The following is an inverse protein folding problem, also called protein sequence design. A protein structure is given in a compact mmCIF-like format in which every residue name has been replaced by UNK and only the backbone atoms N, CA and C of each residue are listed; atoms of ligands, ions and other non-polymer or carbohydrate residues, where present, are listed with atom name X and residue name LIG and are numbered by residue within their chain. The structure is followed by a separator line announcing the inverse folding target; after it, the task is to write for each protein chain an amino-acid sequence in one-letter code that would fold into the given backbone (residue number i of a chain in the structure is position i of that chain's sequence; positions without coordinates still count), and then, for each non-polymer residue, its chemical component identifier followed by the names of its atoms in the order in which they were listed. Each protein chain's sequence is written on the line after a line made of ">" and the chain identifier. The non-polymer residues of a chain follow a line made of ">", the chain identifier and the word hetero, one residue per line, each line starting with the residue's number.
data_IF_463745192991
#
_entry.id   IF_463745192991
#
_cell.length_a   1.000
_cell.length_b   1.000
_cell.length_c   1.000
_cell.angle_alpha   90.00
_cell.angle_beta   90.00
_cell.angle_gamma   90.00
#
_symmetry.space_group_name_H-M   'P 1'
#
loop_
_entity.id
_entity.type
_entity.pdbx_description
1 polymer ?
#
# COMPACT_ATOMS: atom_id res chain seq x y z
N UNK A 1 18.46 14.83 25.60
CA UNK A 1 17.91 13.45 24.85
C UNK A 1 17.24 14.04 23.86
N UNK A 2 18.12 14.85 22.89
CA UNK A 2 17.13 14.82 21.43
C UNK A 2 17.18 13.59 20.62
N UNK A 3 18.74 13.07 20.58
CA UNK A 3 18.85 12.08 20.03
C UNK A 3 17.90 10.62 20.06
N UNK A 4 17.43 10.13 21.01
CA UNK A 4 16.66 8.98 21.74
C UNK A 4 15.29 9.27 20.74
N UNK A 5 14.74 10.69 21.03
CA UNK A 5 13.41 10.97 20.63
C UNK A 5 13.05 10.79 18.96
N UNK A 6 14.54 11.56 18.03
CA UNK A 6 14.38 11.17 16.73
C UNK A 6 14.66 9.89 16.83
N UNK A 7 15.37 9.24 17.15
CA UNK A 7 15.54 7.37 17.06
C UNK A 7 14.25 7.11 17.16
N UNK A 8 13.34 6.82 18.36
CA UNK A 8 12.26 6.64 18.73
C UNK A 8 11.32 6.60 17.64
N UNK A 9 11.26 7.53 16.58
CA UNK A 9 10.58 8.41 16.12
C UNK A 9 10.36 7.59 14.44
N UNK A 10 12.01 7.72 14.21
CA UNK A 10 12.56 5.92 13.38
C UNK A 10 12.21 5.10 13.56
N UNK A 11 12.42 4.50 14.33
CA UNK A 11 11.90 2.83 14.81
C UNK A 11 10.12 2.76 14.67
N UNK A 12 9.54 3.85 15.05
CA UNK A 12 7.94 3.62 14.52
C UNK A 12 7.95 3.73 13.11
N UNK A 13 8.77 4.43 12.34
CA UNK A 13 8.32 4.73 10.96
C UNK A 13 8.52 2.99 10.34
N UNK A 14 9.89 2.70 10.58
CA UNK A 14 10.36 1.52 10.26
C UNK A 14 9.41 0.34 10.46
N UNK A 15 8.42 -0.06 11.81
CA UNK A 15 7.94 -0.74 12.16
C UNK A 15 6.72 -0.77 10.89
N UNK A 16 5.89 0.62 11.11
CA UNK A 16 4.91 0.47 10.07
C UNK A 16 5.10 0.57 8.69
N UNK A 17 6.37 0.26 8.44
CA UNK A 17 6.48 0.20 6.33
C UNK A 17 6.67 -1.40 6.55
N UNK A 18 7.23 -1.54 7.64
CA UNK A 18 7.74 -3.77 7.88
C UNK A 18 6.17 -4.06 7.58
N UNK A 19 5.23 -3.65 8.44
CA UNK A 19 3.84 -4.15 8.62
C UNK A 19 3.33 -3.36 7.53
N UNK A 20 3.39 -3.01 7.02
CA UNK A 20 2.56 -2.44 5.10
C UNK A 20 3.25 -3.39 4.18
N UNK A 21 4.48 -3.62 4.31
CA UNK A 21 5.05 -4.44 3.30
C UNK A 21 4.68 -6.18 3.54
N UNK A 22 4.47 -6.20 4.85
CA UNK A 22 3.86 -8.00 5.32
C UNK A 22 2.63 -8.00 4.17
N UNK A 23 1.38 -6.75 4.58
CA UNK A 23 0.23 -7.18 4.10
C UNK A 23 -0.02 -6.91 2.78
N UNK A 24 0.98 -6.43 1.90
CA UNK A 24 0.79 -6.27 0.78
C UNK A 24 1.76 -7.49 -0.12
N UNK A 25 2.94 -8.14 0.48
CA UNK A 25 3.80 -9.21 -0.10
C UNK A 25 3.22 -10.68 0.56
N UNK A 26 2.59 -11.01 1.79
CA UNK A 26 2.26 -12.19 1.81
C UNK A 26 0.42 -12.40 2.24
N UNK A 27 -0.27 -11.62 1.82
CA UNK A 27 -1.78 -11.94 1.88
C UNK A 27 -2.46 -12.27 3.42
N UNK A 28 -1.51 -12.11 4.64
CA UNK A 28 -1.97 -12.27 5.67
C UNK A 28 -2.50 -11.18 6.26
N UNK A 29 -3.70 -10.66 5.76
CA UNK A 29 -4.87 -9.91 5.78
C UNK A 29 -5.98 -10.28 7.18
N UNK A 30 -5.35 -8.69 8.38
CA UNK A 30 -6.63 -8.78 9.04
C UNK A 30 -7.84 -8.69 7.90
N UNK A 31 -8.84 -9.66 7.78
CA UNK A 31 -9.73 -9.27 6.88
C UNK A 31 -10.18 -7.44 7.07
N UNK A 32 -9.89 -7.10 6.32
CA UNK A 32 -10.40 -5.35 5.91
C UNK A 32 -12.34 -5.58 6.05
N UNK A 33 -12.65 -4.64 6.72
CA UNK A 33 -14.29 -4.58 7.01
C UNK A 33 -14.59 -4.51 5.55
N UNK A 34 -16.23 -4.98 5.24
CA UNK A 34 -16.45 -4.45 4.00
C UNK A 34 -16.57 -2.76 3.24
N UNK A 35 -16.46 -2.34 4.05
CA UNK A 35 -16.77 -0.64 4.89
C UNK A 35 -15.24 0.15 4.47
N UNK A 36 -14.26 -0.50 5.11
CA UNK A 36 -12.68 0.02 4.86
C UNK A 36 -11.80 -0.26 3.33
N UNK A 37 -12.86 -1.51 2.65
CA UNK A 37 -12.47 -2.48 1.31
C UNK A 37 -12.94 -1.47 0.19
N UNK A 38 -14.30 -0.78 0.65
CA UNK A 38 -14.67 0.15 -0.64
C UNK A 38 -14.38 1.28 -0.55
N UNK A 39 -13.96 1.97 0.87
CA UNK A 39 -13.18 3.13 0.71
C UNK A 39 -11.95 3.21 0.32
N UNK A 40 -11.36 1.93 0.15
CA UNK A 40 -9.99 1.89 -0.38
C UNK A 40 -9.80 1.77 -1.72
N UNK A 41 -11.11 1.08 -2.34
CA UNK A 41 -11.15 0.98 -3.90
C UNK A 41 -12.02 2.26 -4.49
N UNK A 42 -12.44 2.98 -3.21
CA UNK A 42 -13.08 4.46 -4.12
C UNK A 42 -11.78 5.17 -4.06
N UNK A 43 -11.12 5.41 -3.38
CA UNK A 43 -9.64 6.13 -3.28
C UNK A 43 -8.99 5.98 -4.39
N UNK A 44 -8.81 4.84 -4.40
CA UNK A 44 -7.55 4.17 -5.46
C UNK A 44 -8.19 4.56 -6.84
N UNK A 45 -9.77 4.18 -7.10
CA UNK A 45 -10.65 5.13 -8.00
C UNK A 45 -10.26 6.24 -8.33
N UNK A 46 -10.71 7.32 -7.37
CA UNK A 46 -10.07 8.79 -7.38
C UNK A 46 -8.41 9.03 -8.28
N UNK A 47 -7.59 8.46 -7.76
CA UNK A 47 -6.12 8.42 -8.16
C UNK A 47 -5.89 8.12 -9.08
N UNK A 48 -6.36 6.89 -9.48
CA UNK A 48 -6.42 6.63 -11.01
C UNK A 48 -6.86 7.72 -12.40
N UNK A 49 -7.67 7.90 -11.77
CA UNK A 49 -8.82 8.86 -12.69
C UNK A 49 -8.21 9.71 -13.47
N UNK A 50 -7.03 10.37 -12.66
CA UNK A 50 -5.91 11.25 -13.54
C UNK A 50 -4.88 10.52 -14.30
N UNK A 51 -4.76 9.23 -14.36
CA UNK A 51 -3.29 8.41 -14.15
C UNK A 51 -3.63 7.54 -14.99
N UNK A 52 -4.97 7.32 -15.75
CA UNK A 52 -5.05 6.23 -16.14
C UNK A 52 -3.72 5.48 -17.60
N UNK A 53 -3.93 6.43 -18.16
CA UNK A 53 -2.47 6.62 -19.27
C UNK A 53 -1.54 5.91 -18.88
N UNK A 54 -1.18 5.93 -17.26
CA UNK A 54 0.45 5.48 -16.88
C UNK A 54 0.15 4.19 -16.82
N UNK A 55 -0.81 3.73 -16.45
CA UNK A 55 -1.07 1.87 -16.50
C UNK A 55 -1.27 1.01 -17.99
N UNK A 56 -0.46 0.38 -17.76
CA UNK A 56 -1.08 -1.04 -18.99
C UNK A 56 -1.90 -2.51 -18.16
N UNK A 57 -2.57 -2.79 -19.18
CA UNK A 57 -3.22 -4.00 -18.65
C UNK A 57 -2.18 -4.51 -18.21
N UNK A 58 -2.11 -5.90 -16.88
CA UNK A 58 -1.79 -7.21 -16.61
C UNK A 58 -1.43 -7.94 -17.85
N UNK A 59 -2.60 -8.06 -18.46
CA UNK A 59 -2.53 -9.09 -19.72
C UNK A 59 -1.66 -8.77 -20.72
N UNK A 60 -1.21 -7.41 -21.23
CA UNK A 60 -0.47 -6.89 -22.39
C UNK A 60 0.70 -7.47 -21.62
N UNK A 61 1.39 -7.25 -20.42
CA UNK A 61 2.82 -7.37 -20.41
C UNK A 61 2.63 -8.98 -19.85
N UNK A 62 1.98 -9.86 -19.90
CA UNK A 62 2.02 -10.97 -19.45
C UNK A 62 2.17 -12.21 -21.22
N UNK A 63 1.54 -11.32 -21.81
CA UNK A 63 1.53 -11.87 -23.45
C UNK A 63 3.53 -12.22 -24.14
N UNK A 64 4.20 -11.96 -23.43
CA UNK A 64 5.62 -11.81 -23.70
C UNK A 64 6.55 -12.89 -22.81
N UNK A 65 5.64 -14.04 -22.02
CA UNK A 65 6.15 -14.32 -21.10
C UNK A 65 5.26 -16.31 -21.30
#
# INVERSE_FOLDING_TARGET
>A
MQTDTRVMRLERRVNAMSKALDILLFEEAEELSPEDAEELKSRLGDYLRDKKDEFVPLEELLKDV
#
